data_IF_072526970678
#
_entry.id   IF_072526970678
#
_cell.length_a   1.000
_cell.length_b   1.000
_cell.length_c   1.000
_cell.angle_alpha   90.00
_cell.angle_beta   90.00
_cell.angle_gamma   90.00
#
_symmetry.space_group_name_H-M   'P 1'
#
loop_
_entity.id
_entity.type
_entity.pdbx_description
1 polymer ?
#
# COMPACT_ATOMS: atom_id res chain seq x y z
N UNK A 1 -16.45 5.53 14.70
CA UNK A 1 -16.73 6.19 13.58
C UNK A 1 -15.63 5.50 12.72
N UNK A 2 -16.14 4.62 11.93
CA UNK A 2 -15.15 3.34 11.13
C UNK A 2 -14.91 3.88 10.05
N UNK A 3 -13.83 4.67 9.35
CA UNK A 3 -13.15 3.69 8.10
C UNK A 3 -13.61 4.18 6.86
N UNK A 4 -14.32 5.38 6.43
CA UNK A 4 -14.48 5.50 5.19
C UNK A 4 -14.61 6.80 4.88
N UNK A 5 -14.00 7.78 3.86
CA UNK A 5 -14.37 8.73 3.66
C UNK A 5 -15.89 9.49 4.01
N UNK A 6 -16.25 10.21 5.09
CA UNK A 6 -17.47 10.95 5.38
C UNK A 6 -17.10 12.11 4.79
N UNK A 7 -17.94 12.71 4.54
CA UNK A 7 -18.14 14.00 4.09
C UNK A 7 -17.87 14.95 5.75
N UNK A 8 -17.07 16.28 5.65
CA UNK A 8 -16.99 17.31 6.75
C UNK A 8 -18.35 17.47 7.36
N UNK A 9 -19.60 17.59 6.74
CA UNK A 9 -20.75 17.67 7.01
C UNK A 9 -20.99 16.85 7.87
N UNK A 10 -21.17 15.43 7.93
CA UNK A 10 -21.81 14.17 8.17
C UNK A 10 -20.65 13.91 9.59
N UNK A 11 -19.45 14.03 9.35
CA UNK A 11 -18.19 14.36 10.74
C UNK A 11 -18.68 15.27 11.74
N UNK A 12 -19.37 16.16 11.52
CA UNK A 12 -19.83 17.26 12.26
C UNK A 12 -20.62 16.93 12.83
N UNK A 13 -22.09 16.45 12.11
CA UNK A 13 -23.19 16.26 12.68
C UNK A 13 -23.04 15.42 13.73
N UNK A 14 -21.97 13.94 13.65
CA UNK A 14 -21.61 13.03 14.25
C UNK A 14 -21.11 13.54 15.72
N UNK A 15 -20.31 14.12 15.42
CA UNK A 15 -19.26 14.85 17.06
C UNK A 15 -20.51 15.72 17.58
N UNK A 16 -21.61 16.63 16.60
CA UNK A 16 -22.36 17.12 17.57
C UNK A 16 -23.33 16.37 18.36
N UNK A 17 -23.54 15.06 17.95
CA UNK A 17 -24.77 14.41 18.56
C UNK A 17 -23.57 13.78 19.68
N UNK A 18 -22.23 13.42 19.79
CA UNK A 18 -21.83 12.93 20.82
C UNK A 18 -21.31 13.41 21.83
N UNK A 19 -21.12 15.00 21.16
CA UNK A 19 -21.42 15.99 22.16
C UNK A 19 -22.73 16.56 22.93
N UNK A 20 -23.21 16.43 22.61
CA UNK A 20 -25.01 16.63 23.10
C UNK A 20 -25.36 15.89 23.85
N UNK A 21 -24.99 14.49 23.59
CA UNK A 21 -24.81 13.07 24.69
C UNK A 21 -24.00 13.62 26.26
N UNK A 22 -22.92 13.97 25.59
CA UNK A 22 -21.91 13.60 26.86
C UNK A 22 -22.37 15.37 27.63
N UNK A 23 -22.08 16.03 27.42
CA UNK A 23 -22.43 17.34 27.76
C UNK A 23 -24.42 17.11 28.91
N UNK A 24 -25.10 16.24 28.31
CA UNK A 24 -26.05 16.09 29.22
C UNK A 24 -27.23 16.66 28.44
N UNK A 25 -27.18 17.39 27.16
CA UNK A 25 -28.08 18.38 26.55
C UNK A 25 -28.83 17.50 25.28
N UNK A 26 -29.03 16.07 25.36
CA UNK A 26 -29.70 15.21 24.55
C UNK A 26 -29.70 13.74 25.01
N UNK A 27 -31.19 13.11 25.59
CA UNK A 27 -30.72 11.68 26.13
C UNK A 27 -30.71 10.95 25.14
N UNK A 28 -29.78 9.99 25.76
CA UNK A 28 -28.90 8.57 24.47
C UNK A 28 -30.34 7.99 23.55
N UNK A 29 -31.81 8.13 24.07
CA UNK A 29 -32.97 7.12 23.21
C UNK A 29 -32.87 8.41 21.63
N UNK A 30 -32.97 9.84 22.18
CA UNK A 30 -33.06 10.72 21.33
C UNK A 30 -32.24 10.33 20.14
N UNK A 31 -30.58 10.95 21.27
CA UNK A 31 -29.16 10.82 20.06
C UNK A 31 -29.59 9.41 19.48
N UNK A 32 -29.83 8.29 19.50
CA UNK A 32 -30.27 7.31 18.68
C UNK A 32 -30.95 7.36 17.65
N UNK A 33 -32.46 7.61 18.18
CA UNK A 33 -33.20 8.36 16.40
C UNK A 33 -32.55 9.56 15.54
N UNK A 34 -31.55 10.10 16.03
CA UNK A 34 -30.92 11.13 15.10
C UNK A 34 -30.10 10.78 14.70
N UNK A 35 -28.85 9.57 14.72
CA UNK A 35 -27.83 9.21 14.64
C UNK A 35 -28.34 7.95 12.87
N UNK A 36 -29.94 7.49 13.14
CA UNK A 36 -30.57 6.50 12.56
C UNK A 36 -29.89 7.33 10.99
N UNK A 37 -30.35 8.80 11.00
CA UNK A 37 -29.97 9.72 9.85
C UNK A 37 -28.47 9.78 9.54
N UNK A 38 -27.81 9.31 10.30
CA UNK A 38 -26.52 9.24 9.12
C UNK A 38 -26.30 7.93 9.07
N UNK A 39 -27.29 7.12 8.91
CA UNK A 39 -27.14 5.66 8.46
C UNK A 39 -27.37 5.87 6.97
N UNK A 40 -27.78 6.72 6.62
CA UNK A 40 -28.20 7.02 5.22
C UNK A 40 -26.62 7.07 4.31
N UNK A 41 -25.31 7.60 4.86
CA UNK A 41 -24.15 7.63 4.31
C UNK A 41 -23.22 6.75 4.69
N UNK A 42 -23.32 5.42 5.61
CA UNK A 42 -23.00 4.66 5.75
C UNK A 42 -23.50 3.36 5.17
N UNK A 43 -22.93 2.71 4.37
CA UNK A 43 -23.76 1.46 3.45
C UNK A 43 -23.85 0.34 4.30
N UNK A 44 -24.63 0.68 5.88
CA UNK A 44 -24.70 -0.37 6.64
C UNK A 44 -25.49 0.63 7.84
N UNK A 45 -26.64 -0.02 8.49
CA UNK A 45 -27.45 0.34 9.26
C UNK A 45 -26.57 0.10 10.43
N UNK A 46 -26.71 1.37 11.30
CA UNK A 46 -26.18 1.18 12.32
C UNK A 46 -26.82 0.92 13.82
N UNK A 47 -25.61 0.04 14.45
CA UNK A 47 -26.08 -0.99 15.32
C UNK A 47 -26.00 -0.50 16.74
N UNK A 48 -26.48 -0.50 17.83
CA UNK A 48 -26.03 -0.18 19.54
C UNK A 48 -25.04 -1.31 19.81
N UNK A 49 -25.22 -2.29 19.08
CA UNK A 49 -23.72 -3.15 19.44
C UNK A 49 -23.14 -3.16 20.53
N UNK A 50 -22.19 -2.57 20.35
CA UNK A 50 -20.91 -2.41 21.76
C UNK A 50 -21.25 -1.58 22.82
N UNK A 51 -22.32 -0.07 22.75
CA UNK A 51 -22.44 0.39 23.61
C UNK A 51 -23.47 -0.42 24.59
N UNK A 52 -24.82 -1.54 23.88
CA UNK A 52 -25.50 -2.33 24.79
C UNK A 52 -24.23 -3.31 25.68
N UNK A 53 -23.42 -3.46 25.14
CA UNK A 53 -22.28 -4.91 25.98
C UNK A 53 -22.67 -6.14 24.65
N UNK A 54 -23.34 -6.16 23.73
CA UNK A 54 -23.70 -7.05 22.13
C UNK A 54 -22.84 -7.16 21.58
N UNK A 55 -21.93 -8.27 21.68
CA UNK A 55 -20.84 -8.33 20.68
C UNK A 55 -21.28 -9.64 19.47
N UNK A 56 -22.45 -10.20 19.11
CA UNK A 56 -23.02 -10.81 17.96
C UNK A 56 -23.45 -9.79 17.10
N UNK A 57 -23.36 -10.60 15.83
CA UNK A 57 -24.22 -9.75 14.30
C UNK A 57 -23.49 -8.20 14.47
N UNK A 58 -22.65 -7.63 14.68
CA UNK A 58 -21.83 -6.40 14.81
C UNK A 58 -21.83 -5.71 13.40
N UNK A 59 -21.66 -6.73 12.64
CA UNK A 59 -21.54 -6.54 10.97
C UNK A 59 -22.88 -5.60 10.24
N UNK A 60 -24.01 -5.41 10.65
CA UNK A 60 -25.23 -5.24 10.14
C UNK A 60 -25.60 -5.56 8.69
N UNK A 61 -26.60 -5.33 8.77
CA UNK A 61 -27.36 -5.71 7.04
C UNK A 61 -26.62 -4.44 6.34
N UNK A 62 -26.84 -4.97 4.97
CA UNK A 62 -26.07 -4.15 4.04
C UNK A 62 -27.26 -2.93 3.68
N UNK A 63 -27.59 -1.83 3.45
CA UNK A 63 -28.74 -0.85 3.50
C UNK A 63 -27.61 0.37 2.11
N UNK A 64 -28.74 -0.06 1.00
CA UNK A 64 -28.79 0.90 -0.45
C UNK A 64 -30.60 0.67 -0.67
N UNK A 65 -30.81 1.76 -1.83
CA UNK A 65 -30.68 2.97 -2.20
C UNK A 65 -31.39 4.06 -1.38
N UNK A 66 -31.82 5.82 -2.27
CA UNK A 66 -31.93 5.77 -3.41
C UNK A 66 -31.12 6.83 -4.01
N UNK A 67 -31.09 6.87 -5.40
CA UNK A 67 -29.98 7.76 -6.10
C UNK A 67 -30.88 9.05 -6.58
N UNK A 68 -30.18 10.32 -5.69
CA UNK A 68 -30.77 11.75 -6.76
C UNK A 68 -30.12 11.61 -7.79
N UNK A 69 -30.49 12.75 -8.48
CA UNK A 69 -30.28 12.32 -10.40
C UNK A 69 -29.81 13.29 -10.74
N UNK A 70 -28.32 13.40 -11.62
CA UNK A 70 -27.53 14.09 -12.29
C UNK A 70 -28.00 15.35 -12.43
N UNK A 71 -27.72 16.38 -11.83
CA UNK A 71 -27.97 18.04 -12.61
C UNK A 71 -26.67 17.96 -13.43
N UNK A 72 -27.05 18.33 -14.60
CA UNK A 72 -26.03 19.05 -15.94
C UNK A 72 -25.45 19.57 -15.60
N UNK A 73 -23.95 20.42 -15.61
CA UNK A 73 -23.50 21.59 -15.74
C UNK A 73 -24.12 22.17 -16.65
N UNK A 74 -24.10 22.82 -16.88
CA UNK A 74 -24.59 24.35 -17.96
C UNK A 74 -22.49 24.69 -18.36
N UNK A 75 -22.72 24.99 -19.49
CA UNK A 75 -21.59 25.40 -20.51
C UNK A 75 -21.12 26.19 -19.86
N UNK A 76 -19.69 26.58 -20.25
CA UNK A 76 -18.95 28.31 -20.23
C UNK A 76 -18.00 28.04 -21.67
N UNK A 77 -18.09 28.68 -23.00
CA UNK A 77 -16.91 28.65 -23.44
C UNK A 77 -16.51 30.14 -22.87
N UNK A 78 -15.06 29.90 -23.36
CA UNK A 78 -14.85 31.13 -24.17
C UNK A 78 -12.98 30.88 -24.16
N UNK A 79 -12.81 31.34 -25.50
CA UNK A 79 -11.27 31.28 -25.71
C UNK A 79 -10.00 32.41 -25.08
N UNK A 80 -9.06 31.32 -25.81
CA UNK A 80 -7.67 31.67 -25.32
C UNK A 80 -6.68 31.04 -26.52
N UNK A 81 -6.04 32.36 -27.66
CA UNK A 81 -4.73 31.49 -28.28
C UNK A 81 -3.63 32.12 -28.03
N UNK A 82 -2.94 30.95 -27.67
CA UNK A 82 -1.30 31.03 -27.77
C UNK A 82 -0.71 29.68 -28.01
N UNK A 83 -0.18 30.66 -29.80
CA UNK A 83 0.90 29.86 -30.54
C UNK A 83 1.53 28.59 -29.91
N UNK A 84 2.07 27.57 -29.67
CA UNK A 84 3.49 26.82 -30.11
C UNK A 84 3.04 25.60 -30.67
N UNK A 85 3.66 25.22 -32.09
CA UNK A 85 3.33 23.90 -32.12
C UNK A 85 2.25 23.08 -32.20
N UNK A 86 1.33 22.12 -33.27
CA UNK A 86 -0.11 21.62 -33.15
C UNK A 86 0.55 20.50 -31.73
N UNK A 87 0.03 20.67 -30.33
CA UNK A 87 -0.23 19.55 -29.53
C UNK A 87 -0.95 18.23 -29.89
N UNK A 88 -0.50 17.62 -30.68
CA UNK A 88 -0.91 16.18 -31.53
C UNK A 88 -0.35 15.20 -30.55
N UNK A 89 -1.75 14.70 -29.81
CA UNK A 89 -1.69 13.52 -28.86
C UNK A 89 -0.41 12.01 -29.94
N UNK A 90 0.45 11.36 -29.70
CA UNK A 90 1.34 10.52 -30.32
C UNK A 90 0.75 9.31 -29.65
N UNK A 91 0.75 8.40 -30.20
CA UNK A 91 0.63 7.15 -29.43
C UNK A 91 1.76 6.32 -30.27
N UNK A 92 2.67 5.75 -29.72
CA UNK A 92 3.92 4.73 -29.85
C UNK A 92 3.74 3.63 -29.41
N UNK A 93 3.87 2.62 -30.06
CA UNK A 93 4.10 1.37 -29.45
C UNK A 93 4.92 0.60 -30.01
N UNK A 94 6.00 -0.01 -29.23
CA UNK A 94 7.34 -0.81 -29.31
C UNK A 94 7.02 -1.58 -28.43
N UNK A 95 8.03 -3.31 -29.02
CA UNK A 95 8.15 -4.15 -28.24
C UNK A 95 9.23 -3.83 -27.60
N UNK A 96 9.16 -4.55 -26.36
CA UNK A 96 10.48 -4.64 -25.69
C UNK A 96 10.82 -5.60 -24.83
N UNK A 97 11.95 -6.46 -25.09
CA UNK A 97 12.44 -7.55 -24.64
C UNK A 97 11.92 -8.66 -25.62
N UNK A 98 11.54 -8.05 -26.70
CA UNK A 98 10.91 -9.43 -27.78
C UNK A 98 9.41 -9.70 -27.22
N UNK A 99 9.09 -10.01 -25.90
CA UNK A 99 8.28 -10.29 -25.26
C UNK A 99 7.01 -9.72 -24.41
N UNK A 100 7.12 -8.61 -24.21
CA UNK A 100 6.17 -6.94 -23.50
C UNK A 100 6.37 -6.16 -25.05
N UNK A 101 4.46 -5.50 -24.82
CA UNK A 101 4.40 -4.84 -25.70
C UNK A 101 4.33 -3.58 -24.77
N UNK A 102 4.40 -2.19 -25.16
CA UNK A 102 4.84 -1.04 -24.56
C UNK A 102 4.01 0.22 -25.46
N UNK A 103 2.94 0.43 -25.21
CA UNK A 103 2.03 1.69 -25.90
C UNK A 103 2.59 2.60 -24.89
N UNK A 104 3.04 3.48 -25.45
CA UNK A 104 3.26 4.81 -24.93
C UNK A 104 1.99 6.28 -25.78
N UNK A 105 2.02 6.62 -24.99
CA UNK A 105 1.51 8.36 -24.86
C UNK A 105 2.00 9.36 -24.68
N UNK A 106 1.87 10.32 -25.52
CA UNK A 106 2.57 11.61 -24.99
C UNK A 106 2.03 12.75 -25.85
N UNK A 107 1.68 13.35 -24.84
CA UNK A 107 0.54 14.57 -25.69
C UNK A 107 0.84 15.78 -24.14
N UNK A 108 0.67 16.95 -24.39
CA UNK A 108 1.58 17.83 -23.73
C UNK A 108 2.61 17.77 -23.02
N UNK A 109 2.96 17.95 -21.88
CA UNK A 109 3.78 17.99 -20.52
C UNK A 109 3.55 16.11 -20.26
N UNK A 110 2.44 15.35 -20.25
CA UNK A 110 2.50 14.05 -19.88
C UNK A 110 3.44 12.94 -20.88
N UNK A 111 3.60 12.18 -20.47
CA UNK A 111 4.42 10.86 -21.09
C UNK A 111 3.74 9.57 -20.15
N UNK A 112 2.86 8.83 -20.78
CA UNK A 112 2.69 7.70 -20.12
C UNK A 112 2.96 6.54 -20.87
N UNK A 113 3.20 5.29 -20.23
CA UNK A 113 3.52 4.18 -20.58
C UNK A 113 2.32 2.95 -19.86
N UNK A 114 1.39 1.84 -21.30
CA UNK A 114 0.71 0.85 -20.88
C UNK A 114 1.53 -0.32 -21.29
N UNK A 115 2.06 -1.17 -20.16
CA UNK A 115 2.63 -2.50 -20.55
C UNK A 115 1.70 -3.45 -20.75
N UNK A 116 1.91 -4.15 -21.72
CA UNK A 116 0.91 -5.32 -22.02
C UNK A 116 1.91 -6.84 -22.14
N UNK A 117 1.52 -7.36 -20.69
CA UNK A 117 2.83 -8.59 -21.21
C UNK A 117 2.06 -9.28 -21.96
N UNK A 118 3.14 -10.58 -22.22
CA UNK A 118 2.97 -11.71 -23.83
C UNK A 118 1.98 -12.43 -23.42
N UNK A 119 1.05 -12.44 -24.98
CA UNK A 119 -0.30 -13.17 -24.63
C UNK A 119 -0.14 -14.53 -25.29
N UNK A 120 -0.76 -15.62 -24.67
CA UNK A 120 -0.82 -16.37 -25.36
C UNK A 120 -2.15 -16.75 -25.87
N UNK A 121 -2.20 -16.98 -27.00
CA UNK A 121 -3.81 -16.98 -28.18
C UNK A 121 -3.84 -18.57 -28.22
N UNK A 122 -4.85 -19.28 -27.72
CA UNK A 122 -5.24 -20.23 -27.83
C UNK A 122 -6.18 -20.54 -28.99
N UNK A 123 -7.00 -19.47 -29.83
CA UNK A 123 -7.73 -19.16 -30.38
C UNK A 123 -7.76 -17.92 -31.61
N UNK A 124 -7.23 -17.96 -32.25
CA UNK A 124 -7.11 -16.74 -33.21
C UNK A 124 -8.65 -15.75 -33.57
N UNK A 125 -9.35 -16.89 -33.60
CA UNK A 125 -10.72 -16.08 -33.99
C UNK A 125 -11.48 -15.52 -33.07
N UNK A 126 -11.05 -15.09 -31.52
CA UNK A 126 -11.12 -14.30 -30.38
C UNK A 126 -10.15 -13.31 -30.34
N UNK A 127 -9.10 -13.20 -31.30
CA UNK A 127 -8.26 -12.03 -31.16
C UNK A 127 -8.32 -10.85 -32.17
N UNK A 128 -7.33 -9.79 -31.90
CA UNK A 128 -7.78 -8.73 -33.14
C UNK A 128 -6.29 -8.44 -33.50
N UNK A 129 -5.82 -8.31 -34.77
CA UNK A 129 -4.23 -7.36 -34.81
C UNK A 129 -4.43 -6.33 -34.18
N UNK A 130 -2.75 -6.06 -33.82
CA UNK A 130 -2.90 -4.31 -33.09
C UNK A 130 -2.64 -3.72 -33.83
N UNK A 131 -2.56 -3.46 -35.03
CA UNK A 131 -2.67 -2.59 -36.55
C UNK A 131 -4.30 -2.03 -36.47
N UNK A 132 -5.20 -2.91 -36.57
CA UNK A 132 -6.45 -2.58 -36.61
C UNK A 132 -6.63 -2.18 -35.33
N UNK A 133 -6.52 -2.15 -34.00
CA UNK A 133 -7.26 -1.92 -33.15
C UNK A 133 -6.88 0.00 -32.66
N UNK A 134 -5.29 0.11 -33.52
CA UNK A 134 -4.39 1.11 -33.30
C UNK A 134 -5.42 2.03 -34.33
N UNK A 135 -5.68 1.70 -35.60
CA UNK A 135 -6.47 2.26 -36.51
C UNK A 135 -7.78 2.80 -36.12
N UNK A 136 -8.67 1.70 -35.09
CA UNK A 136 -10.27 1.29 -34.74
C UNK A 136 -9.93 2.94 -34.13
N UNK A 137 -8.70 3.20 -32.73
CA UNK A 137 -8.65 4.30 -31.80
C UNK A 137 -8.71 5.46 -32.78
N UNK A 138 -7.54 5.47 -33.81
CA UNK A 138 -7.39 6.90 -34.54
C UNK A 138 -8.48 7.47 -35.04
N UNK A 139 -9.36 6.35 -35.70
CA UNK A 139 -10.78 7.00 -36.46
C UNK A 139 -11.90 7.16 -35.43
N UNK A 140 -11.73 6.51 -34.28
CA UNK A 140 -13.02 6.86 -33.33
C UNK A 140 -12.28 8.10 -32.67
N UNK A 141 -10.81 8.71 -32.74
CA UNK A 141 -10.92 9.99 -31.63
C UNK A 141 -11.63 11.34 -32.91
N UNK A 142 -12.00 12.40 -32.04
CA UNK A 142 -12.30 13.68 -32.78
C UNK A 142 -10.76 14.53 -33.35
N UNK A 143 -11.44 15.31 -34.41
CA UNK A 143 -10.11 15.97 -35.28
C UNK A 143 -8.82 16.29 -34.29
N UNK A 144 -8.94 17.04 -33.15
CA UNK A 144 -8.46 17.85 -32.40
C UNK A 144 -7.90 16.40 -31.28
N UNK A 145 -8.39 15.20 -31.07
CA UNK A 145 -8.08 14.05 -30.32
C UNK A 145 -7.25 12.95 -31.38
N UNK A 146 -7.06 13.72 -32.10
CA UNK A 146 -6.69 12.06 -33.36
C UNK A 146 -4.95 12.06 -33.14
N UNK A 147 -4.94 10.68 -32.81
CA UNK A 147 -3.45 10.53 -32.44
C UNK A 147 -2.14 10.46 -33.77
N UNK A 148 -0.81 10.51 -33.47
CA UNK A 148 -0.08 10.06 -34.30
C UNK A 148 0.52 8.81 -34.27
N UNK A 149 -0.09 7.65 -34.49
CA UNK A 149 0.21 6.64 -34.54
C UNK A 149 1.48 6.31 -34.70
N UNK A 150 2.50 5.69 -34.10
CA UNK A 150 3.51 5.49 -34.46
C UNK A 150 3.72 3.94 -33.94
N UNK A 151 3.97 2.52 -34.81
CA UNK A 151 3.76 1.37 -34.93
C UNK A 151 4.94 0.46 -35.96
N UNK A 152 5.91 -0.01 -35.74
CA UNK A 152 6.46 -0.94 -36.79
C UNK A 152 5.72 -1.71 -37.38
N UNK A 153 5.97 -2.26 -38.46
CA UNK A 153 5.30 -3.28 -39.28
C UNK A 153 5.01 -4.50 -38.68
N UNK A 154 6.35 -5.39 -38.25
CA UNK A 154 6.11 -6.64 -37.60
C UNK A 154 5.22 -6.55 -36.08
N UNK A 155 5.65 -5.20 -35.68
CA UNK A 155 4.65 -4.82 -34.13
C UNK A 155 3.04 -4.74 -34.39
N UNK A 156 2.34 -4.57 -35.57
CA UNK A 156 1.49 -4.17 -36.07
C UNK A 156 0.57 -5.40 -36.45
N UNK A 157 1.33 -6.52 -36.76
CA UNK A 157 1.07 -8.05 -37.40
C UNK A 157 0.38 -9.27 -35.99
N UNK A 158 0.76 -8.22 -34.48
CA UNK A 158 0.61 -9.08 -33.56
C UNK A 158 -0.42 -9.25 -33.28
N UNK A 159 -1.21 -10.50 -32.90
CA UNK A 159 -2.61 -10.57 -32.51
C UNK A 159 -2.55 -10.27 -30.78
N UNK A 160 -3.67 -9.64 -30.15
CA UNK A 160 -3.94 -9.22 -28.53
C UNK A 160 -5.55 -10.01 -28.66
N UNK A 161 -5.69 -10.51 -27.16
CA UNK A 161 -6.93 -10.91 -26.74
C UNK A 161 -8.19 -9.05 -27.41
N UNK A 162 -9.52 -9.32 -27.86
CA UNK A 162 -10.14 -8.13 -27.77
C UNK A 162 -10.25 -7.41 -26.34
N UNK A 163 -10.19 -7.67 -25.50
CA UNK A 163 -10.31 -6.75 -24.45
C UNK A 163 -9.58 -5.60 -24.24
N UNK A 164 -8.04 -6.14 -25.01
CA UNK A 164 -6.73 -4.75 -24.72
C UNK A 164 -7.46 -3.83 -26.17
N UNK A 165 -8.11 -4.05 -26.79
CA UNK A 165 -9.07 -2.86 -27.63
C UNK A 165 -9.32 -1.70 -26.59
N UNK A 166 -9.94 -1.79 -25.76
CA UNK A 166 -10.80 -1.54 -24.60
C UNK A 166 -9.98 -0.69 -23.59
N UNK A 167 -9.02 -1.21 -23.62
CA UNK A 167 -7.81 -0.78 -22.31
C UNK A 167 -6.75 -0.16 -22.97
N UNK A 168 -6.63 0.54 -24.46
CA UNK A 168 -5.53 0.49 -24.66
C UNK A 168 -6.46 2.46 -25.21
N UNK A 169 -7.74 2.25 -25.40
CA UNK A 169 -8.44 2.94 -25.73
C UNK A 169 -8.96 3.61 -24.41
N UNK A 170 -9.48 2.64 -23.20
CA UNK A 170 -9.04 3.77 -22.00
C UNK A 170 -8.18 4.97 -21.20
N UNK A 171 -7.24 3.84 -21.84
CA UNK A 171 -5.49 4.09 -21.59
C UNK A 171 -5.56 5.78 -22.23
N UNK A 172 -5.75 5.60 -23.46
CA UNK A 172 -5.65 6.79 -24.21
C UNK A 172 -5.98 7.73 -23.76
N UNK A 173 -7.99 7.75 -23.51
CA UNK A 173 -8.79 8.87 -23.32
C UNK A 173 -8.63 9.65 -21.85
N UNK A 174 -7.34 8.46 -21.09
CA UNK A 174 -7.11 9.08 -19.61
C UNK A 174 -6.39 10.02 -19.54
N UNK A 175 -5.24 10.01 -20.37
CA UNK A 175 -4.22 10.48 -21.03
C UNK A 175 -4.28 12.35 -21.66
N UNK A 176 -5.44 12.05 -22.22
CA UNK A 176 -6.27 13.01 -23.01
C UNK A 176 -6.78 13.96 -21.98
N UNK A 177 -7.77 13.45 -21.36
CA UNK A 177 -8.47 14.02 -20.13
C UNK A 177 -7.80 14.46 -19.31
N UNK A 178 -6.57 13.76 -18.93
CA UNK A 178 -5.55 14.62 -17.99
C UNK A 178 -4.38 15.67 -18.58
N UNK A 179 -4.99 15.76 -19.40
CA UNK A 179 -3.89 16.76 -20.11
C UNK A 179 -5.39 17.54 -20.81
N UNK A 180 -5.82 17.66 -20.58
CA UNK A 180 -7.19 18.51 -20.98
C UNK A 180 -7.62 18.96 -19.66
N UNK A 181 -7.40 18.56 -18.90
CA UNK A 181 -8.11 19.05 -17.26
C UNK A 181 -6.96 20.66 -17.44
N UNK A 182 -7.71 21.71 -18.11
CA UNK A 182 -7.58 22.97 -17.18
C UNK A 182 -7.27 22.41 -15.72
N UNK A 183 -6.16 23.53 -15.16
CA UNK A 183 -6.50 23.34 -13.68
C UNK A 183 -7.39 24.04 -13.38
N UNK A 184 -8.59 22.80 -13.14
CA UNK A 184 -9.48 23.14 -11.91
C UNK A 184 -9.19 24.15 -11.00
N UNK A 185 -9.08 25.46 -11.17
CA UNK A 185 -7.94 26.40 -10.78
C UNK A 185 -7.66 25.84 -9.38
N UNK A 186 -6.53 26.24 -9.01
CA UNK A 186 -5.97 25.82 -7.70
C UNK A 186 -6.45 26.85 -7.11
N UNK A 187 -6.77 25.88 -5.90
CA UNK A 187 -7.45 26.95 -4.89
C UNK A 187 -6.21 27.52 -3.96
N UNK A 188 -5.87 28.97 -5.16
CA UNK A 188 -4.99 29.47 -4.36
C UNK A 188 -5.70 30.41 -3.30
N UNK A 189 -5.80 29.93 -2.18
CA UNK A 189 -5.71 29.69 -0.29
C UNK A 189 -4.01 30.02 -0.25
N UNK A 190 -3.75 31.47 -0.18
CA UNK A 190 -2.29 31.26 0.46
C UNK A 190 -2.03 30.66 1.48
N UNK A 191 -1.54 29.73 1.89
CA UNK A 191 -1.08 28.92 2.76
C UNK A 191 -0.29 29.45 3.67
N UNK A 192 -1.33 29.19 5.01
CA UNK A 192 -0.02 29.59 5.97
C UNK A 192 1.25 30.14 5.79
N UNK A 193 2.49 30.75 6.12
CA UNK A 193 3.82 30.50 5.64
C UNK A 193 4.36 29.13 6.50
N UNK A 194 4.07 29.03 7.32
CA UNK A 194 4.81 27.83 8.42
C UNK A 194 4.06 26.52 7.57
N UNK A 195 3.24 26.22 7.03
CA UNK A 195 2.47 25.14 6.31
C UNK A 195 3.11 25.46 4.64
N UNK A 196 2.90 26.82 4.24
CA UNK A 196 4.05 26.31 2.79
C UNK A 196 5.64 25.98 2.86
N UNK A 197 5.75 26.46 3.93
CA UNK A 197 7.53 25.78 4.43
C UNK A 197 7.69 24.55 4.60
N UNK A 198 6.75 23.98 5.57
CA UNK A 198 6.51 22.37 5.49
C UNK A 198 6.38 22.10 4.29
N UNK A 199 5.77 22.19 3.92
CA UNK A 199 5.63 21.49 2.31
C UNK A 199 6.14 21.40 1.31
N UNK A 200 7.16 22.37 1.82
CA UNK A 200 8.71 22.52 0.20
C UNK A 200 9.17 21.28 0.22
N UNK A 201 9.74 20.41 -0.57
CA UNK A 201 10.90 19.29 -0.62
C UNK A 201 11.52 19.51 0.10
N UNK A 202 11.69 18.69 1.06
CA UNK A 202 13.25 18.75 1.38
C UNK A 202 14.50 17.87 0.90
N UNK A 203 15.72 18.72 1.59
CA UNK A 203 17.05 17.45 0.42
C UNK A 203 16.69 15.62 0.82
N UNK A 204 17.40 15.16 -0.03
CA UNK A 204 17.28 13.67 -0.04
C UNK A 204 18.31 13.25 1.03
N UNK A 205 18.25 12.32 1.94
CA UNK A 205 19.00 11.62 3.04
C UNK A 205 20.14 11.06 2.21
N UNK A 206 21.70 11.32 2.25
CA UNK A 206 22.29 10.91 1.82
C UNK A 206 22.72 8.93 1.81
N UNK A 207 21.99 8.46 3.19
CA UNK A 207 21.95 7.27 3.24
C UNK A 207 20.92 6.29 1.97
N UNK A 208 19.90 6.91 1.49
CA UNK A 208 19.28 6.84 0.43
C UNK A 208 20.15 7.27 -0.84
N UNK A 209 20.47 5.36 -1.35
CA UNK A 209 21.54 5.07 -2.24
C UNK A 209 21.38 4.02 -3.15
N UNK A 210 20.84 3.10 -2.30
CA UNK A 210 20.19 1.32 -3.08
C UNK A 210 19.34 1.70 -4.16
N UNK A 211 19.71 1.20 -5.51
CA UNK A 211 18.76 1.23 -6.28
C UNK A 211 18.02 -0.44 -5.55
N UNK A 212 16.21 -0.71 -6.44
CA UNK A 212 15.48 -1.89 -6.33
C UNK A 212 16.19 -2.88 -6.43
N UNK A 213 17.14 -3.34 -7.32
CA UNK A 213 17.85 -4.46 -7.95
C UNK A 213 19.53 -4.53 -7.43
N UNK A 214 19.42 -3.86 -5.69
CA UNK A 214 20.70 -3.94 -4.64
C UNK A 214 20.43 -5.24 -4.01
N UNK A 215 21.37 -5.25 -3.00
CA UNK A 215 21.41 -6.35 -2.45
C UNK A 215 20.76 -6.02 -1.36
N UNK A 216 19.93 -6.90 -0.56
CA UNK A 216 19.01 -6.46 0.33
C UNK A 216 20.11 -6.89 2.01
N UNK A 217 19.64 -5.86 2.80
CA UNK A 217 20.45 -5.56 3.89
C UNK A 217 19.93 -5.96 5.03
N UNK A 218 18.49 -6.41 4.48
CA UNK A 218 17.72 -6.80 6.46
C UNK A 218 16.90 -7.62 5.77
N UNK A 219 16.78 -9.06 6.58
CA UNK A 219 15.79 -9.72 6.85
C UNK A 219 14.75 -9.33 7.99
N UNK A 220 13.51 -9.95 7.91
CA UNK A 220 12.51 -9.75 9.15
C UNK A 220 11.97 -11.69 9.11
N UNK A 221 12.35 -11.88 10.14
CA UNK A 221 11.54 -12.96 10.78
C UNK A 221 10.92 -12.79 12.10
N UNK A 222 9.92 -14.29 12.51
CA UNK A 222 8.89 -14.39 13.04
C UNK A 222 9.57 -15.36 13.96
N UNK A 223 8.62 -15.96 15.73
CA UNK A 223 8.95 -16.99 15.75
C UNK A 223 9.19 -17.92 15.34
N UNK A 224 8.31 -18.43 14.33
CA UNK A 224 8.47 -19.66 12.85
C UNK A 224 9.83 -19.63 12.57
N UNK A 225 10.11 -19.02 12.29
CA UNK A 225 11.38 -18.90 11.19
C UNK A 225 12.83 -19.08 12.02
N UNK A 226 13.38 -18.38 13.70
CA UNK A 226 14.37 -18.00 13.97
C UNK A 226 14.90 -19.34 14.00
N UNK A 227 14.60 -20.50 14.00
CA UNK A 227 15.57 -22.04 14.25
C UNK A 227 16.54 -22.16 12.87
N UNK A 228 15.73 -21.74 11.94
CA UNK A 228 16.33 -21.60 10.81
C UNK A 228 17.31 -21.02 10.64
N UNK A 229 17.18 -19.52 11.17
CA UNK A 229 18.26 -18.58 11.29
C UNK A 229 19.34 -19.13 12.31
N UNK A 230 19.06 -20.19 13.49
CA UNK A 230 19.95 -20.61 14.44
C UNK A 230 20.80 -21.59 13.62
N UNK A 231 20.34 -22.33 12.82
CA UNK A 231 20.60 -23.78 12.12
C UNK A 231 21.91 -22.78 10.73
N UNK A 232 21.07 -21.81 10.49
CA UNK A 232 22.34 -20.92 9.50
C UNK A 232 22.82 -19.69 9.42
N UNK A 233 23.29 -19.15 10.95
CA UNK A 233 23.97 -18.13 10.98
C UNK A 233 24.44 -17.13 9.96
N UNK A 234 24.84 -17.89 8.73
CA UNK A 234 25.13 -17.00 7.83
C UNK A 234 23.76 -16.23 7.10
N UNK A 235 22.76 -16.28 6.94
CA UNK A 235 22.00 -15.31 7.20
C UNK A 235 22.04 -14.59 7.67
N UNK A 236 22.44 -14.10 8.69
CA UNK A 236 22.80 -12.53 9.31
C UNK A 236 23.89 -11.93 8.75
N UNK A 237 24.65 -12.81 8.08
CA UNK A 237 26.19 -11.97 7.73
C UNK A 237 25.64 -10.85 6.81
N UNK A 238 26.27 -9.83 7.88
CA UNK A 238 26.01 -8.30 7.00
C UNK A 238 24.96 -7.78 7.04
N UNK A 239 23.44 -8.55 7.83
CA UNK A 239 22.48 -8.18 7.64
C UNK A 239 22.31 -7.79 9.15
N UNK A 240 21.18 -6.95 8.80
CA UNK A 240 19.87 -6.33 10.34
C UNK A 240 18.81 -7.05 9.98
N UNK A 241 18.90 -7.61 11.80
CA UNK A 241 17.50 -9.19 11.32
C UNK A 241 16.18 -7.74 12.37
N UNK A 242 15.32 -7.76 11.62
CA UNK A 242 14.26 -7.96 12.48
C UNK A 242 13.50 -8.63 13.06
N UNK A 243 13.05 -8.86 14.39
CA UNK A 243 12.36 -9.98 15.11
C UNK A 243 11.05 -9.39 14.94
N UNK A 244 9.77 -10.24 14.33
CA UNK A 244 8.47 -9.71 15.14
C UNK A 244 8.30 -10.48 16.52
N UNK A 245 7.91 -9.66 17.23
CA UNK A 245 7.83 -10.07 18.64
C UNK A 245 6.52 -9.56 19.18
N UNK A 246 5.73 -10.46 19.74
CA UNK A 246 4.46 -10.78 20.78
C UNK A 246 4.49 -10.43 22.01
N UNK A 247 3.87 -9.79 22.52
CA UNK A 247 3.92 -9.97 23.93
C UNK A 247 3.56 -11.21 24.58
N UNK A 248 2.41 -11.76 24.28
CA UNK A 248 1.77 -13.39 25.03
C UNK A 248 3.06 -14.62 24.28
N UNK A 249 4.06 -14.00 23.39
CA UNK A 249 5.39 -14.72 23.37
C UNK A 249 6.68 -14.05 24.12
N UNK A 250 6.47 -13.63 25.06
CA UNK A 250 7.49 -12.68 25.79
C UNK A 250 8.98 -13.90 26.55
N UNK A 251 8.06 -15.21 27.46
CA UNK A 251 8.56 -16.47 27.64
C UNK A 251 9.44 -16.76 26.55
N UNK A 252 9.51 -16.81 25.20
CA UNK A 252 9.86 -17.62 24.22
C UNK A 252 10.40 -16.98 23.78
N UNK A 253 10.88 -15.59 23.78
CA UNK A 253 11.98 -14.42 23.11
C UNK A 253 12.99 -14.68 24.46
N UNK A 254 12.75 -14.84 25.80
CA UNK A 254 13.59 -14.49 27.01
C UNK A 254 14.93 -15.63 26.50
N UNK A 255 14.14 -16.89 26.05
CA UNK A 255 15.35 -17.85 25.55
C UNK A 255 15.51 -18.05 25.01
N UNK A 256 15.04 -17.61 23.48
CA UNK A 256 15.29 -17.76 22.49
C UNK A 256 16.42 -16.15 22.05
N UNK A 257 16.49 -15.27 22.32
CA UNK A 257 17.20 -13.98 21.92
C UNK A 257 18.52 -14.38 22.04
N UNK A 258 18.83 -14.86 23.36
CA UNK A 258 20.54 -14.78 24.03
C UNK A 258 21.10 -16.11 22.99
N UNK A 259 20.25 -17.34 22.56
CA UNK A 259 21.11 -18.19 21.33
C UNK A 259 20.80 -17.74 20.36
N UNK A 260 20.81 -16.53 19.53
CA UNK A 260 20.81 -15.89 18.58
C UNK A 260 22.36 -16.49 17.66
N UNK A 261 22.52 -16.22 16.59
CA UNK A 261 24.14 -15.44 16.36
C UNK A 261 24.21 -14.65 16.75
N UNK A 262 25.33 -13.80 16.43
CA UNK A 262 25.46 -12.21 16.62
C UNK A 262 24.91 -11.69 15.42
N UNK A 263 24.38 -10.55 15.39
CA UNK A 263 23.85 -9.75 14.43
C UNK A 263 23.13 -8.28 15.14
N UNK A 264 23.04 -7.38 14.40
CA UNK A 264 22.29 -6.01 14.40
C UNK A 264 20.54 -6.64 14.62
N UNK A 265 20.12 -7.11 15.80
CA UNK A 265 19.09 -7.31 15.97
C UNK A 265 17.95 -5.92 16.14
N UNK A 266 16.67 -5.79 15.83
CA UNK A 266 15.54 -5.05 15.58
C UNK A 266 14.33 -5.90 16.08
N UNK A 267 14.09 -5.55 17.56
CA UNK A 267 13.02 -6.06 17.99
C UNK A 267 11.33 -5.12 17.49
N UNK A 268 10.46 -6.01 16.54
CA UNK A 268 10.05 -5.66 16.19
C UNK A 268 8.55 -5.21 16.90
N UNK A 269 7.81 -4.48 17.51
CA UNK A 269 6.75 -4.47 18.37
C UNK A 269 5.60 -4.82 17.44
N UNK A 270 4.28 -5.70 17.77
CA UNK A 270 2.96 -5.86 17.16
C UNK A 270 2.59 -4.44 17.00
N UNK A 271 1.49 -4.42 15.43
CA UNK A 271 0.74 -3.56 15.78
C UNK A 271 -0.33 -3.42 16.42
N UNK A 272 -0.91 -3.80 17.45
CA UNK A 272 -1.86 -4.19 18.19
C UNK A 272 -0.97 -4.78 19.55
N UNK A 273 -1.94 -4.23 20.41
CA UNK A 273 -1.43 -4.67 21.83
C UNK A 273 -2.69 -4.25 22.96
N UNK A 274 -3.20 -5.17 23.44
CA UNK A 274 -4.24 -5.35 24.18
C UNK A 274 -4.23 -4.92 26.21
N UNK A 275 -4.65 -4.16 26.80
CA UNK A 275 -3.92 -3.64 27.83
C UNK A 275 -3.69 -5.17 28.85
N UNK A 276 -4.05 -6.31 28.49
CA UNK A 276 -3.73 -7.40 29.20
C UNK A 276 -2.42 -7.87 28.90
N UNK A 277 -1.82 -7.27 27.93
CA UNK A 277 -0.51 -7.54 27.52
C UNK A 277 0.55 -6.74 27.89
N UNK A 278 -0.06 -5.45 28.12
CA UNK A 278 1.08 -4.21 28.79
C UNK A 278 2.29 -4.55 29.26
N UNK A 279 2.20 -5.26 29.93
CA UNK A 279 3.32 -5.63 31.15
C UNK A 279 4.47 -6.84 30.57
N UNK A 280 3.58 -7.59 29.54
CA UNK A 280 4.68 -8.01 28.81
C UNK A 280 5.36 -7.38 27.86
N UNK A 281 4.74 -6.85 27.09
CA UNK A 281 5.30 -5.71 25.75
C UNK A 281 6.17 -4.50 26.89
N UNK A 282 6.08 -4.48 28.45
CA UNK A 282 6.99 -3.40 29.35
C UNK A 282 8.94 -4.44 28.64
N UNK A 283 8.02 -5.77 29.24
CA UNK A 283 9.11 -6.48 29.78
C UNK A 283 9.80 -6.95 28.23
N UNK A 284 8.93 -6.68 27.12
CA UNK A 284 9.80 -6.77 25.83
C UNK A 284 10.80 -5.78 25.71
N UNK A 285 10.31 -4.87 25.62
CA UNK A 285 11.26 -3.21 25.85
C UNK A 285 12.38 -3.18 26.95
N UNK A 286 11.94 -4.29 28.24
CA UNK A 286 13.13 -4.40 29.05
C UNK A 286 14.13 -5.41 28.46
N UNK A 287 14.06 -6.59 27.90
CA UNK A 287 14.39 -7.71 26.93
C UNK A 287 15.13 -6.76 25.93
N UNK A 288 14.89 -5.73 25.03
CA UNK A 288 15.27 -4.99 24.04
C UNK A 288 16.78 -4.07 24.80
N UNK A 289 16.52 -3.79 25.48
CA UNK A 289 17.52 -3.08 26.13
C UNK A 289 18.76 -4.02 26.85
N UNK A 290 18.19 -4.86 27.23
CA UNK A 290 19.09 -5.73 27.85
C UNK A 290 20.07 -6.77 26.90
N UNK A 291 19.34 -6.44 25.61
CA UNK A 291 20.44 -7.45 24.40
C UNK A 291 20.96 -6.37 23.67
N UNK A 292 21.16 -4.79 23.99
CA UNK A 292 21.58 -3.84 23.27
C UNK A 292 20.91 -3.84 21.47
N UNK A 293 19.01 -4.52 22.03
CA UNK A 293 18.60 -4.72 20.36
C UNK A 293 17.65 -3.13 20.10
N UNK A 294 17.66 -2.80 18.67
CA UNK A 294 17.00 -1.57 18.23
C UNK A 294 16.00 -2.13 18.52
N UNK A 295 14.59 -1.01 18.41
CA UNK A 295 13.11 -1.41 18.32
C UNK A 295 12.82 -0.65 16.83
N UNK A 296 11.91 -1.24 16.96
CA UNK A 296 11.06 -1.03 15.52
C UNK A 296 8.96 -0.71 15.91
N UNK A 297 8.82 0.17 15.89
CA UNK A 297 7.08 0.84 16.41
C UNK A 297 6.45 0.41 15.12
N UNK A 298 5.08 -0.18 15.06
CA UNK A 298 4.58 -0.42 14.33
C UNK A 298 2.80 -0.27 14.76
N UNK A 299 2.75 0.84 15.62
CA UNK A 299 1.85 1.47 15.83
C UNK A 299 1.72 3.23 16.82
N UNK A 300 1.04 3.70 16.81
CA UNK A 300 1.03 4.89 17.96
C UNK A 300 1.10 4.20 19.10
N UNK A 301 0.11 3.23 19.87
CA UNK A 301 0.59 3.21 20.95
C UNK A 301 1.65 2.17 21.33
N UNK A 302 2.14 1.39 20.32
CA UNK A 302 3.63 0.85 20.89
C UNK A 302 4.72 1.95 21.04
N UNK A 303 4.47 3.29 19.75
CA UNK A 303 5.04 4.28 20.08
C UNK A 303 5.31 4.25 21.52
N UNK A 304 4.46 5.20 21.94
CA UNK A 304 3.98 5.74 22.99
C UNK A 304 4.27 4.71 24.28
N UNK A 305 4.35 3.61 23.93
CA UNK A 305 4.85 2.93 25.33
C UNK A 305 6.19 2.56 25.92
N UNK A 306 6.82 2.93 24.15
CA UNK A 306 8.23 3.10 24.28
C UNK A 306 9.13 4.11 24.87
N UNK A 307 8.20 4.83 24.13
CA UNK A 307 8.48 6.83 25.00
C UNK A 307 8.24 6.62 26.08
N UNK A 308 7.01 6.24 26.96
CA UNK A 308 7.01 6.43 28.10
C UNK A 308 8.14 5.59 29.14
N UNK A 309 8.52 4.16 28.58
CA UNK A 309 9.64 3.22 29.06
C UNK A 309 10.89 3.88 29.17
N UNK A 310 10.84 4.93 28.04
CA UNK A 310 12.51 6.19 28.04
C UNK A 310 13.24 5.86 26.47
N UNK A 311 12.70 5.58 25.60
CA UNK A 311 12.93 5.63 24.36
C UNK A 311 13.20 6.32 23.43
N UNK A 312 14.39 6.82 22.78
CA UNK A 312 14.24 7.98 22.08
C UNK A 312 14.44 7.65 20.62
N UNK A 313 14.69 6.38 20.14
CA UNK A 313 14.91 6.04 18.88
C UNK A 313 14.57 4.93 18.26
N UNK A 314 13.91 4.92 16.77
CA UNK A 314 13.00 3.89 16.80
C UNK A 314 13.40 3.69 15.15
N UNK A 315 13.26 2.58 14.34
CA UNK A 315 12.77 2.29 13.31
C UNK A 315 11.15 2.31 13.04
N UNK A 316 10.55 3.17 12.01
CA UNK A 316 9.04 3.08 11.90
C UNK A 316 8.83 1.95 10.59
N UNK A 317 8.34 1.11 11.45
CA UNK A 317 7.94 -0.17 10.72
C UNK A 317 6.96 -0.37 9.61
N UNK A 318 6.43 -1.53 9.12
CA UNK A 318 5.26 -1.67 8.44
C UNK A 318 4.01 -1.23 8.66
N UNK A 319 3.54 -1.08 10.22
CA UNK A 319 2.42 -0.85 10.39
C UNK A 319 2.30 0.82 10.61
N UNK A 320 3.39 1.66 10.08
CA UNK A 320 3.62 3.04 10.34
C UNK A 320 4.24 3.57 9.31
N UNK A 321 3.77 2.65 8.15
CA UNK A 321 4.43 2.84 6.49
C UNK A 321 3.82 4.35 5.92
N UNK A 322 5.27 4.53 5.27
CA UNK A 322 4.88 5.99 4.60
C UNK A 322 4.98 6.02 3.16
N UNK A 323 3.82 6.95 2.35
CA UNK A 323 4.10 7.07 1.47
C UNK A 323 4.18 8.57 0.37
N UNK A 324 4.77 9.29 1.37
CA UNK A 324 5.31 10.47 0.95
C UNK A 324 6.23 11.27 2.34
N UNK A 325 7.25 11.97 1.72
CA UNK A 325 8.52 12.48 2.38
C UNK A 325 7.44 13.61 3.79
N UNK A 326 6.57 13.95 3.70
CA UNK A 326 6.09 14.47 5.15
C UNK A 326 6.26 13.80 5.94
N UNK A 327 5.23 12.21 5.60
CA UNK A 327 4.95 11.46 6.74
C UNK A 327 5.95 11.19 7.18
N UNK A 328 7.39 10.78 6.29
CA UNK A 328 8.46 10.55 6.78
C UNK A 328 9.18 11.34 7.56
N UNK A 329 8.98 12.77 7.19
CA UNK A 329 9.76 13.81 8.14
C UNK A 329 9.19 14.14 9.68
N UNK A 330 7.75 13.66 9.30
CA UNK A 330 6.91 13.52 10.83
C UNK A 330 7.27 12.60 11.85
N UNK A 331 7.12 11.62 11.31
CA UNK A 331 7.79 10.29 11.92
C UNK A 331 9.37 10.05 12.34
N UNK A 332 10.14 11.11 11.74
CA UNK A 332 11.29 10.77 12.28
C UNK A 332 11.39 12.45 13.58
N UNK A 333 10.36 13.61 14.02
CA UNK A 333 10.32 14.37 14.75
C UNK A 333 9.89 13.41 15.83
N UNK A 334 9.33 12.63 15.35
CA UNK A 334 8.95 11.12 16.46
C UNK A 334 10.26 10.40 16.99
N UNK A 335 11.08 10.57 16.46
CA UNK A 335 12.20 10.09 16.85
C UNK A 335 12.75 9.23 15.69
N UNK A 336 11.81 8.68 14.64
CA UNK A 336 11.87 7.18 14.12
C UNK A 336 13.25 7.83 13.04
N UNK A 337 14.95 6.88 12.96
CA UNK A 337 15.85 7.03 12.61
C UNK A 337 15.97 6.70 10.76
N UNK A 338 15.02 6.06 10.67
CA UNK A 338 14.30 5.15 9.19
C UNK A 338 12.81 4.90 9.39
N UNK A 339 12.14 5.06 7.85
CA UNK A 339 10.88 4.85 7.75
C UNK A 339 10.95 3.79 6.86
N UNK A 340 9.96 2.75 7.35
CA UNK A 340 9.31 1.40 6.28
C UNK A 340 8.83 2.33 5.16
N UNK A 341 8.67 2.09 3.61
CA UNK A 341 7.89 2.62 2.40
C UNK A 341 6.63 1.73 2.63
N UNK A 342 5.46 2.14 2.63
CA UNK A 342 4.19 0.95 2.28
C UNK A 342 4.40 0.27 0.94
N UNK A 343 3.67 -1.13 1.51
CA UNK A 343 4.10 -1.76 -0.32
C UNK A 343 3.00 -1.51 -1.06
N UNK A 344 1.91 -0.31 -0.34
CA UNK A 344 0.77 -0.17 -1.80
C UNK A 344 1.12 1.05 -2.43
N UNK A 345 2.74 1.75 -2.13
CA UNK A 345 3.14 2.34 -3.21
C UNK A 345 3.23 1.86 -4.51
N UNK A 346 2.64 3.18 -5.28
CA UNK A 346 2.86 2.44 -6.97
C UNK A 346 4.95 2.88 -7.41
N UNK A 347 5.11 3.22 -8.62
CA UNK A 347 6.32 3.41 -8.92
C UNK A 347 6.49 4.46 -9.50
N UNK A 348 5.44 5.55 -9.76
CA UNK A 348 5.95 6.79 -9.35
C UNK A 348 5.47 7.61 -8.27
N UNK A 349 5.08 7.22 -7.16
CA UNK A 349 5.18 7.88 -6.33
C UNK A 349 6.83 7.34 -5.13
N UNK A 350 6.77 6.27 -5.21
CA UNK A 350 8.48 5.28 -4.78
C UNK A 350 9.62 6.38 -6.07
N UNK A 351 9.15 6.71 -6.72
CA UNK A 351 10.14 7.80 -7.65
C UNK A 351 10.32 8.81 -6.50
N UNK A 352 9.47 9.78 -6.97
CA UNK A 352 9.12 10.74 -6.07
C UNK A 352 9.52 10.97 -4.87
N UNK A 353 8.97 10.22 -4.05
CA UNK A 353 9.12 10.04 -2.56
C UNK A 353 10.72 9.90 -2.29
N UNK A 354 11.32 8.85 -3.05
CA UNK A 354 12.88 8.31 -2.72
C UNK A 354 13.52 9.79 -3.09
N UNK A 355 13.19 10.51 -4.10
CA UNK A 355 14.29 11.75 -4.79
C UNK A 355 13.91 12.87 -3.94
N UNK A 356 13.15 12.68 -3.15
CA UNK A 356 13.11 13.75 -1.98
C UNK A 356 12.65 13.47 -0.22
N UNK A 357 12.97 11.89 0.03
CA UNK A 357 12.64 11.92 1.15
C UNK A 357 14.42 12.67 2.01
N UNK A 358 14.13 12.98 3.32
CA UNK A 358 14.92 13.35 4.04
C UNK A 358 15.44 12.68 5.27
N UNK A 359 14.79 11.54 5.29
CA UNK A 359 14.82 10.55 5.90
C UNK A 359 15.44 8.94 5.45
N UNK A 360 16.37 8.01 5.94
CA UNK A 360 16.56 6.51 5.60
C UNK A 360 15.31 5.91 5.12
N UNK A 361 15.13 5.32 4.44
CA UNK A 361 13.67 4.56 3.20
C UNK A 361 14.09 2.91 3.57
N UNK A 362 13.36 2.27 4.24
CA UNK A 362 13.38 0.79 4.12
C UNK A 362 12.27 0.22 3.31
N UNK A 363 12.51 -0.62 2.02
CA UNK A 363 11.52 -0.81 1.24
C UNK A 363 11.64 -2.43 1.39
N UNK A 364 10.78 -3.11 1.56
CA UNK A 364 10.13 -4.37 1.52
C UNK A 364 10.19 -4.73 0.10
N UNK A 365 11.08 -5.81 -0.20
CA UNK A 365 11.55 -6.23 -1.66
C UNK A 365 10.67 -7.87 -1.87
N UNK A 366 10.31 -8.06 -1.01
CA UNK A 366 9.92 -9.75 -0.60
C UNK A 366 9.42 -9.79 1.04
N UNK A 367 7.84 -10.23 0.49
CA UNK A 367 6.92 -10.03 1.63
C UNK A 367 5.67 -11.06 1.04
N UNK A 368 5.11 -11.41 2.57
CA UNK A 368 3.78 -12.06 2.87
C UNK A 368 2.81 -10.91 3.48
N UNK A 369 2.74 -9.84 2.91
CA UNK A 369 1.99 -8.39 3.65
C UNK A 369 1.33 -9.15 4.42
N UNK A 370 0.36 -8.79 5.56
CA UNK A 370 -1.09 -9.22 6.18
C UNK A 370 -1.71 -8.45 5.60
N UNK A 371 -2.74 -9.28 4.81
CA UNK A 371 -4.04 -8.41 4.10
C UNK A 371 -5.06 -8.36 5.10
N UNK A 372 -5.11 -8.92 6.01
CA UNK A 372 -6.24 -8.78 6.92
C UNK A 372 -5.29 -9.50 8.64
N UNK A 373 -5.93 -8.82 9.54
CA UNK A 373 -5.85 -9.20 10.77
C UNK A 373 -7.35 -9.04 11.63
N UNK A 374 -7.29 -10.25 12.61
CA UNK A 374 -8.49 -9.81 13.07
C UNK A 374 -8.35 -10.55 14.32
N UNK A 375 -9.73 -10.10 15.72
CA UNK A 375 -9.35 -11.08 16.52
C UNK A 375 -10.72 -11.62 16.65
N UNK A 376 -11.36 -11.31 15.94
CA UNK A 376 -12.84 -12.80 15.69
C UNK A 376 -12.06 -14.22 14.79
N UNK A 377 -12.45 -14.90 15.76
CA UNK A 377 -12.34 -16.24 15.70
C UNK A 377 -12.80 -16.58 14.12
N UNK A 378 -12.47 -17.37 13.04
CA UNK A 378 -12.75 -17.83 12.06
C UNK A 378 -13.72 -19.03 12.36
N UNK A 379 -14.41 -19.41 11.16
CA UNK A 379 -15.33 -20.63 10.76
C UNK A 379 -14.48 -21.61 10.99
N UNK A 380 -15.07 -23.06 11.36
CA UNK A 380 -14.64 -23.72 11.27
C UNK A 380 -14.19 -24.58 9.46
N UNK A 381 -12.85 -24.92 9.19
CA UNK A 381 -12.20 -24.89 8.09
C UNK A 381 -11.81 -23.83 7.34
N UNK A 382 -11.50 -22.62 8.49
CA UNK A 382 -10.97 -21.64 8.17
C UNK A 382 -10.30 -20.98 9.07
N UNK A 383 -9.99 -21.73 10.20
CA UNK A 383 -8.94 -21.25 11.12
C UNK A 383 -7.42 -21.70 10.86
N UNK A 384 -6.71 -20.81 11.60
CA UNK A 384 -5.49 -21.18 11.44
C UNK A 384 -4.73 -22.48 11.73
N UNK A 385 -5.89 -23.45 12.62
CA UNK A 385 -5.09 -24.94 12.95
C UNK A 385 -5.88 -25.73 12.00
N UNK A 386 -6.86 -25.73 11.22
CA UNK A 386 -7.64 -26.40 10.19
C UNK A 386 -6.52 -26.07 8.92
N UNK A 387 -5.89 -25.59 9.09
CA UNK A 387 -4.42 -25.27 8.03
C UNK A 387 -5.09 -25.22 6.36
N UNK A 388 -6.42 -24.66 6.09
CA UNK A 388 -6.92 -24.46 5.10
C UNK A 388 -6.97 -22.64 4.91
N UNK A 389 -7.28 -22.80 3.61
CA UNK A 389 -6.76 -21.66 2.74
C UNK A 389 -8.10 -21.19 2.49
N UNK A 390 -8.09 -19.67 2.47
CA UNK A 390 -9.28 -18.81 1.34
C UNK A 390 -8.41 -18.67 0.47
N UNK A 391 -9.43 -18.69 -0.69
CA UNK A 391 -10.03 -17.91 -1.86
C UNK A 391 -10.39 -16.55 -2.07
N UNK A 392 -10.34 -15.50 -2.43
CA UNK A 392 -10.65 -14.40 -2.88
C UNK A 392 -11.36 -14.58 -4.12
N UNK A 393 -12.40 -13.28 -4.49
CA UNK A 393 -12.77 -13.13 -5.74
C UNK A 393 -11.54 -13.00 -6.93
N UNK A 394 -10.33 -12.20 -6.72
CA UNK A 394 -9.48 -11.93 -7.76
C UNK A 394 -8.12 -13.69 -7.74
N UNK A 395 -8.78 -14.61 -6.84
CA UNK A 395 -8.24 -15.88 -7.17
C UNK A 395 -6.70 -15.65 -6.34
N UNK A 396 -6.38 -14.88 -5.39
CA UNK A 396 -5.35 -14.77 -4.99
C UNK A 396 -5.60 -15.52 -3.20
N UNK A 397 -4.88 -16.99 -3.02
CA UNK A 397 -4.79 -17.85 -2.25
C UNK A 397 -4.09 -16.87 -0.92
N UNK A 398 -5.12 -17.17 0.51
CA UNK A 398 -4.60 -16.35 1.99
C UNK A 398 -5.05 -17.58 2.70
N UNK A 399 -3.96 -17.57 3.48
CA UNK A 399 -3.45 -18.41 4.13
C UNK A 399 -3.51 -17.85 5.89
N UNK A 400 -4.64 -18.54 6.87
CA UNK A 400 -4.83 -17.90 8.22
C UNK A 400 -3.83 -18.48 8.87
N UNK A 401 -3.04 -17.59 10.10
CA UNK A 401 -1.85 -18.00 10.98
C UNK A 401 -2.17 -17.24 11.97
N UNK A 402 -1.76 -18.01 13.12
CA UNK A 402 -2.03 -16.89 14.65
C UNK A 402 -0.43 -16.51 14.47
N UNK A 403 -0.88 -14.91 14.97
CA UNK A 403 0.41 -14.47 15.25
C UNK A 403 0.21 -13.72 16.78
N UNK A 404 1.01 -13.62 17.82
CA UNK A 404 0.37 -13.48 18.83
C UNK A 404 -1.17 -13.74 19.24
N UNK A 405 -1.86 -13.24 19.74
CA UNK A 405 -3.31 -13.59 19.89
C UNK A 405 -4.52 -12.98 18.95
N UNK A 406 -3.84 -12.58 17.40
CA UNK A 406 -4.37 -12.53 16.36
C UNK A 406 -4.91 -13.75 15.37
N UNK A 407 -5.39 -13.50 14.76
CA UNK A 407 -5.48 -14.18 13.26
C UNK A 407 -4.93 -13.08 12.59
N UNK A 408 -4.20 -13.88 11.52
CA UNK A 408 -3.61 -12.85 10.40
C UNK A 408 -3.86 -14.16 9.11
N UNK A 409 -4.68 -13.12 8.10
CA UNK A 409 -4.48 -14.00 6.69
C UNK A 409 -3.32 -13.20 6.20
N UNK A 410 -2.63 -14.21 5.52
CA UNK A 410 -1.13 -12.96 4.51
C UNK A 410 -1.67 -14.78 3.38
N UNK A 411 -1.11 -14.03 2.03
CA UNK A 411 -1.03 -14.49 0.63
C UNK A 411 -0.14 -15.66 0.91
N UNK A 412 -0.73 -16.75 0.29
CA UNK A 412 0.14 -17.99 0.16
C UNK A 412 1.42 -17.38 -1.06
N UNK A 413 1.15 -16.83 -1.95
CA UNK A 413 2.32 -16.47 -2.96
C UNK A 413 2.66 -14.83 -1.99
N UNK A 414 3.85 -14.35 -2.26
CA UNK A 414 4.39 -13.27 -1.91
C UNK A 414 4.65 -12.30 -2.99
N UNK A 415 4.97 -11.16 -2.00
CA UNK A 415 5.51 -9.78 -3.25
C UNK A 415 6.92 -9.85 -3.48
N UNK A 416 7.03 -9.57 -4.83
CA UNK A 416 8.19 -9.92 -5.24
C UNK A 416 9.22 -8.63 -5.91
N UNK A 417 10.10 -7.72 -5.46
CA UNK A 417 10.36 -7.10 -6.48
C UNK A 417 12.06 -6.68 -6.39
N UNK A 418 12.74 -7.98 -6.20
CA UNK A 418 14.07 -7.95 -5.86
C UNK A 418 14.73 -8.08 -7.63
N UNK A 419 13.68 -8.38 -8.41
CA UNK A 419 14.08 -8.38 -9.82
C UNK A 419 13.86 -6.79 -10.87
N UNK A 420 13.00 -6.12 -10.23
CA UNK A 420 12.65 -4.64 -10.73
C UNK A 420 13.98 -3.91 -10.61
N UNK A 421 14.28 -3.34 -11.65
CA UNK A 421 15.26 -2.54 -12.21
C UNK A 421 14.69 -1.10 -11.85
N UNK A 422 15.38 -0.13 -11.46
CA UNK A 422 14.84 1.16 -11.57
C UNK A 422 15.96 2.04 -10.20
N UNK A 423 16.62 2.85 -11.10
CA UNK A 423 17.78 3.64 -11.18
C UNK A 423 17.47 4.95 -10.33
N UNK A 424 16.08 5.65 -10.40
CA UNK A 424 15.42 6.50 -10.46
C UNK A 424 14.90 6.70 -8.65
N UNK A 425 14.69 5.23 -8.19
CA UNK A 425 14.43 4.99 -6.86
C UNK A 425 15.79 4.45 -5.91
N UNK A 426 16.39 5.17 -5.26
CA UNK A 426 17.20 5.44 -3.96
C UNK A 426 16.78 5.28 -2.64
N UNK A 427 17.09 4.31 -2.31
CA UNK A 427 16.39 3.95 -0.70
C UNK A 427 17.81 3.34 0.46
N UNK A 428 17.79 3.56 1.58
CA UNK A 428 18.61 3.57 2.11
C UNK A 428 18.82 1.67 2.37
N UNK A 429 17.74 1.05 2.79
CA UNK A 429 17.75 -0.63 3.13
C UNK A 429 16.71 -1.34 2.30
N UNK A 430 16.80 -2.27 1.61
CA UNK A 430 15.63 -3.61 1.29
C UNK A 430 15.23 -4.55 1.92
N UNK A 431 14.61 -4.84 2.39
CA UNK A 431 14.28 -5.80 3.70
C UNK A 431 13.45 -7.15 2.66
N UNK A 432 14.04 -8.50 2.72
CA UNK A 432 13.24 -9.72 2.82
C UNK A 432 12.98 -10.40 3.80
N UNK A 433 11.64 -10.19 4.08
CA UNK A 433 10.20 -10.52 5.18
C UNK A 433 9.77 -11.80 4.63
N UNK A 434 10.54 -12.56 5.47
CA UNK A 434 10.64 -13.64 5.61
C UNK A 434 9.67 -14.84 6.78
N UNK A 435 8.48 -13.13 6.79
CA UNK A 435 7.66 -13.67 7.85
C UNK A 435 6.31 -14.78 7.42
N UNK A 436 5.92 -16.24 7.72
CA UNK A 436 5.41 -17.11 7.07
C UNK A 436 6.06 -17.91 5.71
N UNK A 437 7.31 -17.82 5.89
CA UNK A 437 7.93 -18.18 4.97
C UNK A 437 7.76 -20.01 4.90
N UNK A 438 7.40 -20.63 4.15
CA UNK A 438 7.63 -21.84 3.99
C UNK A 438 9.06 -22.94 4.09
N UNK A 439 9.76 -22.41 3.35
CA UNK A 439 11.26 -22.27 3.27
C UNK A 439 12.15 -21.53 3.13
N UNK A 440 12.80 -20.54 4.16
CA UNK A 440 13.57 -19.46 4.36
C UNK A 440 14.26 -19.39 3.48
N UNK A 441 15.47 -20.71 4.08
CA UNK A 441 16.95 -20.67 3.24
C UNK A 441 16.27 -20.58 1.79
N UNK A 442 15.16 -20.98 1.09
CA UNK A 442 15.52 -21.39 -0.42
C UNK A 442 15.17 -20.01 -1.20
N UNK A 443 13.43 -19.20 -0.20
CA UNK A 443 13.57 -17.74 -0.67
C UNK A 443 14.03 -17.21 -0.63
N UNK A 444 15.54 -16.99 0.59
CA UNK A 444 16.51 -15.92 0.12
C UNK A 444 17.43 -16.27 -0.78
N UNK A 445 17.75 -17.74 -1.42
CA UNK A 445 18.03 -17.98 -2.37
C UNK A 445 17.66 -17.95 -3.85
N UNK A 446 16.72 -18.56 -4.05
CA UNK A 446 15.93 -18.85 -5.35
C UNK A 446 15.13 -17.18 -5.60
N UNK A 447 15.10 -17.16 -7.21
CA UNK A 447 14.20 -16.22 -7.63
C UNK A 447 12.94 -16.86 -8.64
N UNK A 448 11.77 -16.68 -7.84
CA UNK A 448 10.68 -17.42 -8.49
C UNK A 448 10.21 -17.18 -9.63
N UNK A 449 9.78 -17.64 -10.48
CA UNK A 449 9.64 -16.89 -12.09
C UNK A 449 8.41 -16.50 -12.11
N UNK A 450 7.32 -16.69 -11.00
CA UNK A 450 5.91 -15.93 -11.18
C UNK A 450 5.73 -15.42 -10.08
N UNK A 451 5.60 -13.68 -10.02
CA UNK A 451 5.44 -13.51 -8.99
C UNK A 451 4.45 -12.02 -8.89
N UNK A 452 3.88 -11.78 -7.50
CA UNK A 452 2.67 -10.13 -7.85
C UNK A 452 4.10 -9.28 -7.47
N UNK A 453 4.08 -8.32 -8.02
CA UNK A 453 4.84 -6.80 -8.09
C UNK A 453 3.85 -6.15 -7.04
N UNK A 454 2.59 -6.76 -6.71
CA UNK A 454 1.56 -5.95 -5.70
C UNK A 454 0.83 -4.65 -6.39
N UNK A 455 1.12 -3.21 -5.77
CA UNK A 455 0.73 -2.10 -6.36
C UNK A 455 2.18 -1.51 -7.64
N UNK A 456 3.14 -1.86 -7.47
CA UNK A 456 4.15 -1.24 -7.72
C UNK A 456 4.02 -1.28 -9.22
N UNK A 457 3.36 -1.67 -10.12
CA UNK A 457 2.49 -1.92 -11.57
C UNK A 457 1.48 -0.91 -11.57
N UNK A 458 0.61 -0.65 -10.76
CA UNK A 458 -1.25 -0.27 -11.06
C UNK A 458 -0.70 0.99 -10.71
N UNK A 459 -1.23 1.58 -11.54
CA UNK A 459 -1.96 3.06 -11.38
C UNK A 459 -3.10 2.75 -10.61
N UNK A 460 -3.37 3.59 -9.48
CA UNK A 460 -4.87 4.32 -8.79
C UNK A 460 -5.19 5.06 -9.64
N UNK A 461 -6.50 4.65 -9.86
CA UNK A 461 -7.48 5.31 -11.13
C UNK A 461 -7.70 6.88 -10.46
#
# INVERSE_FOLDING_TARGET
IEGRLKTADWVARAVTLYRQVLDGKLSPPEAAEQAESLGACAGRRLCPGYFLGNRENLTGEAARPVSLPVTEKAGCQDAGEADDEPDIPRLTVLLEDDKSLHCKVRYKHLKETLRIPEQRIANPRRAQRLGEMLDDIADQASREAKPIVTCVEKVRRILLPRRWQSAIQSFYDTVLRQASKTDEGEVKVSLPPGVSAYLRPPSPCAANRLPLNGVPGALRLSRTEIETLRQNPEMATKKQIFLEVWPSELSFWQQALPKLPAADYVLALPQVIYEEELDAAKALLELARKHSCRLEVNSWDTWQLAREAGWKSFVGGPGLAVLNANAARFLHEKGCQSVTVSPEIDKRQLEELSAVCPVPLNVLVFSRPPLMQTRAELPGGCRPEDTATLTDGRQIVLRPRREGTLTVLRPQEPMYWRRLVNFDIKVANLVVDLVASPDPCRELREIGQNYSTFNYGRRLR
#
